data_IF_821234910343
#
_entry.id   IF_821234910343
#
_cell.length_a   1.000
_cell.length_b   1.000
_cell.length_c   1.000
_cell.angle_alpha   90.00
_cell.angle_beta   90.00
_cell.angle_gamma   90.00
#
_symmetry.space_group_name_H-M   'P 1'
#
loop_
_entity.id
_entity.type
_entity.pdbx_description
1 polymer ?
#
# COMPACT_ATOMS: atom_id res chain seq x y z
N UNK A 1 -15.30 2.68 -14.02
CA UNK A 1 -13.75 3.53 -14.18
C UNK A 1 -13.94 4.51 -15.80
N UNK A 2 -13.70 5.93 -15.33
CA UNK A 2 -13.92 6.32 -16.54
C UNK A 2 -11.85 6.76 -17.13
N UNK A 3 -11.93 7.43 -18.25
CA UNK A 3 -10.50 7.86 -18.30
C UNK A 3 -9.67 8.42 -17.27
N UNK A 4 -10.46 9.27 -16.97
CA UNK A 4 -10.28 10.72 -15.39
C UNK A 4 -10.10 10.08 -14.48
N UNK A 5 -10.75 9.04 -14.17
CA UNK A 5 -10.26 8.27 -12.97
C UNK A 5 -8.88 6.98 -13.19
N UNK A 6 -8.85 6.65 -14.62
CA UNK A 6 -7.67 6.01 -14.95
C UNK A 6 -6.27 6.61 -14.47
N UNK A 7 -6.37 8.19 -15.19
CA UNK A 7 -5.74 8.47 -15.24
C UNK A 7 -4.96 9.41 -13.80
N UNK A 8 -6.01 9.50 -13.15
CA UNK A 8 -5.80 9.81 -11.60
C UNK A 8 -5.56 8.48 -10.74
N UNK A 9 -5.95 7.31 -10.65
CA UNK A 9 -5.33 6.01 -10.50
C UNK A 9 -3.93 5.99 -11.10
N UNK A 10 -3.23 6.34 -12.19
CA UNK A 10 -2.12 6.28 -12.46
C UNK A 10 -1.14 6.86 -11.77
N UNK A 11 -1.53 7.92 -11.69
CA UNK A 11 -0.86 8.89 -11.10
C UNK A 11 -0.43 8.96 -9.53
N UNK A 12 -1.57 8.60 -9.01
CA UNK A 12 -1.29 7.98 -7.25
C UNK A 12 -0.47 6.97 -7.33
N UNK A 13 -0.41 5.86 -8.55
CA UNK A 13 0.17 4.37 -8.16
C UNK A 13 2.14 4.84 -8.35
N UNK A 14 2.07 5.67 -9.23
CA UNK A 14 2.92 6.46 -9.59
C UNK A 14 4.39 7.02 -8.65
N UNK A 15 3.34 7.69 -8.14
CA UNK A 15 4.13 8.92 -7.18
C UNK A 15 3.97 7.86 -5.66
N UNK A 16 3.53 7.03 -5.49
CA UNK A 16 3.64 5.80 -4.28
C UNK A 16 4.84 5.59 -4.68
N UNK A 17 5.19 4.38 -6.04
CA UNK A 17 6.26 3.76 -6.54
C UNK A 17 8.07 4.72 -6.56
N UNK A 18 7.25 6.24 -6.95
CA UNK A 18 8.72 6.48 -7.02
C UNK A 18 9.01 6.85 -5.19
N UNK A 19 8.35 7.82 -4.89
CA UNK A 19 8.20 8.53 -3.20
C UNK A 19 8.04 7.80 -1.95
N UNK A 20 7.02 6.68 -1.97
CA UNK A 20 6.59 6.41 -0.75
C UNK A 20 5.52 7.13 0.03
N UNK A 21 5.24 7.87 -1.05
CA UNK A 21 3.82 9.03 -1.02
C UNK A 21 3.04 9.35 -1.77
N UNK A 22 1.46 9.51 -1.83
CA UNK A 22 0.87 10.08 -2.57
C UNK A 22 0.72 11.72 -3.01
N UNK A 23 0.39 11.87 -4.20
CA UNK A 23 0.55 13.16 -5.01
C UNK A 23 -0.39 14.19 -3.99
N UNK A 24 -0.31 15.39 -4.04
CA UNK A 24 -1.50 16.61 -4.22
C UNK A 24 -2.45 16.31 -4.82
N UNK A 25 -3.59 15.92 -5.13
CA UNK A 25 -5.07 15.80 -5.79
C UNK A 25 -6.10 16.72 -5.49
N UNK A 26 -6.13 17.71 -6.62
CA UNK A 26 -7.28 18.97 -6.66
C UNK A 26 -8.08 18.18 -7.36
N UNK A 27 -8.45 17.32 -7.71
CA UNK A 27 -9.91 16.67 -8.10
C UNK A 27 -10.40 15.82 -6.90
N UNK A 28 -11.24 16.35 -5.66
CA UNK A 28 -11.52 15.84 -5.48
C UNK A 28 -12.85 14.86 -5.25
N UNK A 29 -13.69 15.41 -6.44
CA UNK A 29 -15.10 14.39 -6.73
C UNK A 29 -14.49 12.88 -7.70
N UNK A 30 -13.31 12.89 -8.41
CA UNK A 30 -12.59 11.68 -9.05
C UNK A 30 -12.30 11.07 -7.61
N UNK A 31 -11.52 11.86 -7.11
CA UNK A 31 -10.92 10.90 -5.62
C UNK A 31 -11.95 10.23 -4.98
N UNK A 32 -12.28 11.10 -4.31
CA UNK A 32 -13.78 10.07 -3.71
C UNK A 32 -14.36 8.70 -4.66
N UNK A 33 -14.73 8.68 -6.09
CA UNK A 33 -15.09 8.45 -6.83
C UNK A 33 -14.44 7.22 -6.71
N UNK A 34 -13.37 7.21 -6.84
CA UNK A 34 -12.04 6.54 -6.77
C UNK A 34 -12.45 5.21 -5.28
N UNK A 35 -12.42 5.76 -3.98
CA UNK A 35 -12.96 5.64 -3.29
C UNK A 35 -13.94 4.65 -2.81
N UNK A 36 -14.94 5.06 -3.62
CA UNK A 36 -16.23 4.60 -3.74
C UNK A 36 -15.90 3.45 -4.67
N UNK A 37 -14.95 2.91 -5.12
CA UNK A 37 -14.42 1.59 -5.99
C UNK A 37 -13.75 1.09 -5.23
N UNK A 38 -13.41 1.31 -4.06
CA UNK A 38 -12.25 0.84 -3.44
C UNK A 38 -10.84 0.55 -4.11
N UNK A 39 -10.39 1.96 -4.32
CA UNK A 39 -9.21 2.15 -5.30
C UNK A 39 -7.98 2.72 -4.33
N UNK A 40 -8.54 3.56 -3.14
CA UNK A 40 -8.05 3.94 -2.44
C UNK A 40 -8.78 4.52 -1.02
N UNK A 41 -8.17 4.60 -0.05
CA UNK A 41 -9.06 4.62 1.36
C UNK A 41 -8.68 6.33 1.70
N UNK A 42 -9.42 6.82 2.10
CA UNK A 42 -9.50 8.46 2.43
C UNK A 42 -9.67 8.81 4.06
N UNK A 43 -8.79 9.38 4.80
CA UNK A 43 -9.49 10.23 5.69
C UNK A 43 -10.23 10.97 5.86
N UNK A 44 -11.41 10.97 7.37
CA UNK A 44 -12.55 12.29 7.45
C UNK A 44 -11.75 13.73 6.28
N UNK A 45 -10.80 13.92 5.91
CA UNK A 45 -10.34 15.16 5.34
C UNK A 45 -10.28 14.65 4.09
N UNK A 46 -10.71 13.55 3.32
CA UNK A 46 -10.58 13.40 2.22
C UNK A 46 -8.92 13.48 1.20
N UNK A 47 -7.86 12.94 2.70
CA UNK A 47 -6.78 12.40 2.07
C UNK A 47 -6.53 11.41 2.00
N UNK A 48 -5.76 10.57 1.03
CA UNK A 48 -5.13 9.13 0.85
C UNK A 48 -4.78 8.71 2.11
N UNK A 49 -5.22 7.86 2.74
CA UNK A 49 -4.08 7.25 3.79
C UNK A 49 -3.50 5.69 3.33
N UNK A 50 -4.10 5.58 2.13
CA UNK A 50 -4.39 4.13 1.88
C UNK A 50 -4.49 3.99 0.20
N UNK A 51 -3.45 3.30 -0.72
CA UNK A 51 -3.48 3.00 -2.15
C UNK A 51 -2.99 1.53 -2.30
N UNK A 52 -3.63 0.27 -1.97
CA UNK A 52 -2.90 -0.69 -1.77
C UNK A 52 -2.01 -0.83 -3.10
N UNK A 53 -0.93 -1.55 -2.87
CA UNK A 53 -0.43 -2.40 -1.58
C UNK A 53 0.20 -1.29 -0.78
N UNK A 54 -0.14 0.59 -0.78
CA UNK A 54 1.01 0.96 0.01
C UNK A 54 -0.28 2.08 0.60
N UNK A 55 0.49 2.02 1.94
CA UNK A 55 -0.32 3.18 3.04
C UNK A 55 0.42 4.35 3.28
N UNK A 56 -0.14 5.46 3.81
CA UNK A 56 0.86 6.47 4.44
C UNK A 56 0.74 6.81 5.90
N UNK A 57 0.19 5.39 6.44
CA UNK A 57 0.51 5.60 7.91
C UNK A 57 1.67 4.72 8.20
N UNK A 58 2.37 4.57 9.38
CA UNK A 58 3.49 3.97 10.41
C UNK A 58 2.64 3.05 11.25
N UNK A 59 1.47 2.64 11.30
CA UNK A 59 1.57 1.42 12.25
C UNK A 59 1.09 0.02 11.27
N UNK A 60 1.08 0.14 10.21
CA UNK A 60 1.38 -1.03 9.89
C UNK A 60 2.82 -1.81 9.25
N UNK A 61 3.12 -2.38 8.21
CA UNK A 61 4.31 -2.85 7.53
C UNK A 61 5.06 -2.14 6.85
N UNK A 62 6.61 -1.68 7.24
CA UNK A 62 7.68 -0.82 6.01
C UNK A 62 8.59 -2.09 5.52
N UNK A 63 8.24 -1.40 4.08
CA UNK A 63 9.75 -1.80 2.98
C UNK A 63 10.78 -1.03 3.14
N UNK A 64 11.99 -1.40 3.00
CA UNK A 64 13.00 -0.40 3.15
C UNK A 64 14.22 -1.07 1.83
N UNK A 65 14.09 -0.07 0.70
CA UNK A 65 15.17 -0.47 -0.55
C UNK A 65 15.74 0.54 -1.42
N UNK A 66 16.42 -0.01 -1.77
CA UNK A 66 17.80 1.10 -2.94
C UNK A 66 17.50 2.85 -2.28
N UNK A 67 17.48 2.82 -0.79
CA UNK A 67 17.27 4.20 -0.04
C UNK A 67 16.13 4.69 0.17
N UNK A 68 15.36 4.03 -0.07
CA UNK A 68 13.78 4.65 -0.30
C UNK A 68 12.92 3.76 1.09
N UNK A 69 11.93 4.26 1.28
CA UNK A 69 11.50 3.71 2.57
C UNK A 69 9.51 3.75 1.87
N UNK A 70 8.98 2.74 1.82
CA UNK A 70 7.22 2.23 1.69
C UNK A 70 6.74 2.15 3.03
N UNK A 71 5.60 2.41 3.15
CA UNK A 71 4.79 2.24 3.92
C UNK A 71 3.48 0.98 3.47
N UNK A 72 3.08 -0.23 3.87
CA UNK A 72 1.82 -1.01 3.89
C UNK A 72 1.06 -0.77 4.97
N UNK A 73 -0.34 -1.12 4.25
CA UNK A 73 -1.18 -1.34 6.18
C UNK A 73 -0.93 -2.60 6.80
N UNK A 74 -0.23 -3.62 5.84
CA UNK A 74 -0.26 -5.05 6.81
C UNK A 74 1.29 -5.79 6.05
N UNK A 75 1.85 -7.23 6.41
CA UNK A 75 2.56 -7.72 5.69
C UNK A 75 2.54 -8.11 4.89
N UNK A 76 1.18 -8.20 4.56
CA UNK A 76 0.59 -8.84 2.86
C UNK A 76 0.95 -7.69 2.08
N UNK A 77 0.79 -6.48 2.23
CA UNK A 77 1.38 -4.86 1.84
C UNK A 77 2.44 -4.94 1.03
N UNK A 78 2.91 -5.37 2.25
CA UNK A 78 4.60 -5.08 2.30
C UNK A 78 5.29 -5.85 1.32
N UNK A 79 4.88 -7.12 1.26
CA UNK A 79 5.36 -8.07 0.38
C UNK A 79 4.74 -7.45 -1.00
N UNK A 80 3.35 -6.83 -1.43
CA UNK A 80 2.83 -6.74 -2.38
C UNK A 80 3.75 -5.65 -3.04
N UNK A 81 4.27 -4.49 -2.22
CA UNK A 81 5.58 -3.80 -2.80
C UNK A 81 6.32 -3.84 -3.36
N UNK A 82 7.13 -4.86 -2.39
CA UNK A 82 7.99 -5.63 -3.23
C UNK A 82 8.11 -6.58 -4.62
N UNK A 83 7.27 -7.07 -4.56
CA UNK A 83 6.42 -7.24 -5.84
C UNK A 83 6.38 -6.29 -6.72
N UNK A 84 5.41 -5.44 -6.59
CA UNK A 84 4.89 -4.33 -7.76
C UNK A 84 6.15 -3.80 -8.04
N UNK A 85 7.26 -3.37 -7.48
CA UNK A 85 8.16 -2.51 -7.78
C UNK A 85 9.67 -3.60 -8.16
N UNK A 86 9.56 -4.72 -8.31
CA UNK A 86 10.27 -5.68 -8.57
C UNK A 86 12.14 -5.35 -7.65
N UNK A 87 11.45 -5.35 -6.53
CA UNK A 87 12.42 -5.31 -5.50
C UNK A 87 13.69 -6.42 -5.39
N UNK A 88 14.58 -6.66 -5.96
CA UNK A 88 15.29 -8.37 -5.95
C UNK A 88 16.04 -8.10 -4.13
N UNK A 89 16.15 -7.22 -3.68
CA UNK A 89 16.98 -6.42 -2.73
C UNK A 89 16.15 -5.66 -1.74
N UNK A 90 15.41 -6.21 -0.69
CA UNK A 90 14.64 -5.37 0.54
C UNK A 90 14.54 -5.93 1.89
N UNK A 91 14.35 -5.16 2.69
CA UNK A 91 14.07 -5.49 4.01
C UNK A 91 12.42 -5.27 4.25
N UNK A 92 11.59 -6.06 4.34
CA UNK A 92 10.35 -6.04 5.27
C UNK A 92 10.43 -5.84 6.56
N UNK A 93 9.88 -5.16 7.36
CA UNK A 93 9.29 -4.98 8.77
C UNK A 93 8.07 -4.74 9.29
N UNK A 94 7.38 -6.00 9.84
CA UNK A 94 5.72 -5.76 10.42
C UNK A 94 5.44 -4.77 11.16
N UNK A 95 4.61 -4.69 11.87
CA UNK A 95 3.93 -4.08 13.11
C UNK A 95 4.45 -4.46 14.00
N UNK A 96 4.87 -5.65 14.25
CA UNK A 96 5.28 -6.51 15.45
C UNK A 96 6.25 -6.65 15.64
N UNK A 97 7.41 -6.33 14.48
CA UNK A 97 9.07 -6.61 14.35
C UNK A 97 9.10 -7.34 13.87
N UNK A 98 9.06 -8.05 13.09
CA UNK A 98 8.88 -9.54 12.33
C UNK A 98 9.75 -8.82 11.47
N UNK A 99 10.76 -9.47 10.92
CA UNK A 99 11.72 -8.39 9.99
C UNK A 99 12.26 -9.68 8.98
N UNK A 100 11.83 -9.67 8.31
CA UNK A 100 12.36 -10.41 6.67
C UNK A 100 12.83 -9.73 6.00
N UNK A 101 14.18 -10.74 5.38
CA UNK A 101 14.92 -9.87 4.39
C UNK A 101 14.69 -10.77 2.97
N UNK A 102 14.60 -9.77 1.51
CA UNK A 102 14.59 -10.49 0.71
C UNK A 102 15.76 -10.29 -0.29
N UNK A 103 15.89 -11.54 -0.92
CA UNK A 103 16.89 -11.94 -1.65
C UNK A 103 16.87 -12.35 -3.34
N UNK A 104 17.01 -11.58 -4.48
CA UNK A 104 16.39 -12.01 -5.55
C UNK A 104 15.36 -12.43 -5.78
N UNK A 105 14.17 -10.94 -5.05
CA UNK A 105 12.59 -10.97 -4.94
C UNK A 105 11.98 -12.36 -4.37
N UNK A 106 12.94 -13.15 -3.46
CA UNK A 106 12.51 -13.83 -2.15
C UNK A 106 12.45 -13.70 -1.03
N UNK A 107 11.88 -13.70 -0.18
CA UNK A 107 11.77 -14.13 1.14
C UNK A 107 13.12 -14.79 1.54
N UNK A 108 14.28 -14.21 2.85
CA UNK A 108 15.17 -15.31 2.84
C UNK A 108 14.90 -16.05 3.80
N UNK A 109 13.61 -16.09 4.67
CA UNK A 109 13.11 -16.39 6.05
C UNK A 109 11.89 -16.74 5.95
N UNK A 110 11.53 -17.90 6.33
CA UNK A 110 10.17 -18.03 6.39
C UNK A 110 9.06 -17.68 7.59
N UNK A 111 7.78 -17.08 7.46
CA UNK A 111 6.70 -16.58 8.03
C UNK A 111 5.55 -16.90 7.66
N UNK A 112 4.75 -17.24 8.38
CA UNK A 112 3.91 -17.19 8.09
C UNK A 112 1.99 -16.12 8.58
N UNK A 113 1.86 -15.50 7.56
CA UNK A 113 0.85 -14.38 7.71
C UNK A 113 -0.39 -14.81 7.82
N UNK A 114 -1.40 -14.40 8.91
CA UNK A 114 -2.54 -14.93 9.28
C UNK A 114 -3.63 -14.46 8.97
N UNK A 115 -4.65 -14.54 7.81
CA UNK A 115 -5.86 -13.61 7.27
C UNK A 115 -6.94 -14.20 8.30
N UNK A 116 -7.40 -13.36 8.71
CA UNK A 116 -8.01 -13.40 9.71
C UNK A 116 -9.53 -12.93 9.47
N UNK A 117 -9.83 -11.94 8.83
CA UNK A 117 -11.35 -11.73 7.97
C UNK A 117 -11.08 -12.33 6.42
N UNK A 118 -12.57 -12.68 6.42
CA UNK A 118 -12.71 -12.98 4.49
C UNK A 118 -12.47 -12.14 3.64
N UNK A 119 -12.04 -12.34 2.37
CA UNK A 119 -11.11 -11.12 1.55
C UNK A 119 -12.57 -10.43 1.02
N UNK A 120 -13.47 -11.42 1.29
CA UNK A 120 -15.06 -10.64 0.74
C UNK A 120 -15.32 -9.61 1.80
N UNK A 121 -14.78 -9.38 2.85
CA UNK A 121 -15.35 -8.61 3.88
C UNK A 121 -14.49 -7.17 4.58
N UNK A 122 -13.03 -7.36 3.54
CA UNK A 122 -12.03 -6.72 4.29
C UNK A 122 -12.39 -4.67 4.00
N UNK A 123 -13.11 -4.64 3.19
CA UNK A 123 -13.64 -3.36 2.81
C UNK A 123 -14.98 -2.56 4.00
N UNK A 124 -14.80 -3.63 5.06
CA UNK A 124 -15.81 -3.28 6.20
C UNK A 124 -15.31 -1.78 6.57
N UNK A 125 -14.21 -2.56 6.56
CA UNK A 125 -13.48 -1.79 8.07
C UNK A 125 -11.91 -1.55 7.32
N UNK A 126 -11.63 -1.77 6.29
CA UNK A 126 -9.88 -1.70 5.92
C UNK A 126 -9.01 -0.64 6.42
N UNK A 127 -9.46 0.50 6.90
CA UNK A 127 -9.11 1.56 7.19
C UNK A 127 -8.16 1.47 8.75
N UNK A 128 -9.23 0.19 9.29
CA UNK A 128 -8.60 0.11 11.02
C UNK A 128 -7.79 -0.95 11.24
N UNK A 129 -7.71 -1.80 9.78
CA UNK A 129 -7.15 -3.51 9.46
C UNK A 129 -5.40 -3.44 9.77
#
# INVERSE_FOLDING_TARGET
>A
MTERELALRRMIFEAFADTGEPPPVDDAATLRSLAAQHVVVLDEADRIVMAHPFATHDDGARVEARGHTWRGSCAWDAFGIVAALGLDEAIVTDASGIRIAFRKGRPADHAVFHVAVPAAQWWDDIGFT
#
